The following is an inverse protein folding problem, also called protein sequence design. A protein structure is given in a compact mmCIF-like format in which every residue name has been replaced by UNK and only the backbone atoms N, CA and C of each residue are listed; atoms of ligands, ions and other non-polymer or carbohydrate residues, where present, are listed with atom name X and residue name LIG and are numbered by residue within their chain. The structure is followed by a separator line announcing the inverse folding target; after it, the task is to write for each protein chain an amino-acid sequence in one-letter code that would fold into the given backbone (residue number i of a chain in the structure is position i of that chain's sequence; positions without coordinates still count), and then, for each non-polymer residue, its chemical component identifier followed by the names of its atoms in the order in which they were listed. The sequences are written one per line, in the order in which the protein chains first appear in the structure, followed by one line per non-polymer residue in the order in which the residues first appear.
data_IF_185641883298
#
_entry.id   IF_185641883298
#
_cell.length_a   1.000
_cell.length_b   1.000
_cell.length_c   1.000
_cell.angle_alpha   90.00
_cell.angle_beta   90.00
_cell.angle_gamma   90.00
#
_symmetry.space_group_name_H-M   'P 1'
#
loop_
_entity.id
_entity.type
_entity.pdbx_description
1 polymer ?
#
# COMPACT_ATOMS: atom_id res chain seq x y z
N UNK A 1 -18.75 -4.55 -14.53
CA UNK A 1 -17.91 -4.95 -13.44
C UNK A 1 -18.78 -3.96 -11.86
N UNK A 2 -18.67 -5.34 -11.08
CA UNK A 2 -18.87 -4.63 -9.45
C UNK A 2 -17.52 -5.06 -9.17
N UNK A 3 -17.51 -3.68 -8.21
CA UNK A 3 -17.03 -3.91 -6.62
C UNK A 3 -17.32 -5.00 -5.68
N UNK A 4 -16.13 -5.75 -5.04
CA UNK A 4 -16.69 -6.89 -5.01
C UNK A 4 -16.44 -6.96 -3.35
N UNK A 5 -15.38 -5.96 -3.21
CA UNK A 5 -14.84 -5.28 -1.78
C UNK A 5 -14.42 -4.50 -1.92
N UNK A 6 -14.75 -3.41 -0.45
CA UNK A 6 -14.34 -2.37 -0.06
C UNK A 6 -14.01 -1.90 1.47
N UNK A 7 -13.05 -1.60 1.60
CA UNK A 7 -12.92 -1.62 3.13
C UNK A 7 -12.21 0.11 3.22
N UNK A 8 -12.26 0.66 4.36
CA UNK A 8 -11.63 2.32 4.58
C UNK A 8 -10.71 1.99 6.37
N UNK A 9 -9.81 2.57 5.96
CA UNK A 9 -8.47 1.67 7.07
C UNK A 9 -8.23 3.31 7.61
N UNK A 10 -7.69 3.61 8.59
CA UNK A 10 -6.78 4.43 8.90
C UNK A 10 -5.41 4.02 9.71
N UNK A 11 -5.28 2.44 10.46
CA UNK A 11 -4.33 1.84 11.44
C UNK A 11 -3.49 0.83 10.62
N UNK A 12 -2.67 0.11 10.31
CA UNK A 12 -1.66 -0.67 10.22
C UNK A 12 -2.21 -2.20 10.52
N UNK A 13 -3.33 -2.26 11.54
CA UNK A 13 -3.85 -3.32 12.34
C UNK A 13 -5.28 -3.56 10.93
N UNK A 14 -6.01 -2.61 10.75
CA UNK A 14 -7.12 -2.70 10.05
C UNK A 14 -6.69 -2.69 8.44
N UNK A 15 -5.36 -2.49 8.11
CA UNK A 15 -5.31 -2.37 7.00
C UNK A 15 -4.54 -4.09 6.83
N UNK A 16 -3.66 -4.73 7.76
CA UNK A 16 -3.38 -5.88 7.80
C UNK A 16 -4.68 -7.01 7.28
N UNK A 17 -5.67 -6.90 8.47
CA UNK A 17 -6.56 -7.64 8.26
C UNK A 17 -7.44 -7.39 6.91
N UNK A 18 -8.13 -6.20 6.18
CA UNK A 18 -7.98 -6.07 5.58
C UNK A 18 -7.36 -6.66 3.89
N UNK A 19 -6.29 -6.29 3.80
CA UNK A 19 -4.93 -6.89 2.89
C UNK A 19 -4.90 -8.72 2.69
N UNK A 20 -5.35 -9.32 4.05
CA UNK A 20 -5.97 -10.86 3.96
C UNK A 20 -7.26 -11.43 3.29
N UNK A 21 -8.10 -10.44 3.66
CA UNK A 21 -9.58 -10.88 3.61
C UNK A 21 -9.58 -10.67 2.07
N UNK A 22 -9.00 -9.24 1.35
CA UNK A 22 -9.23 -9.05 0.05
C UNK A 22 -8.33 -10.09 -0.87
N UNK A 23 -7.03 -10.36 -0.28
CA UNK A 23 -5.90 -11.90 -1.26
C UNK A 23 -6.59 -12.97 -1.39
N UNK A 24 -7.78 -13.04 -0.73
CA UNK A 24 -8.25 -14.59 -0.47
C UNK A 24 -8.57 -15.17 -1.50
N UNK A 25 -8.99 -14.39 -2.30
CA UNK A 25 -9.75 -14.47 -3.36
C UNK A 25 -8.44 -15.05 -4.93
N UNK A 26 -7.40 -14.29 -4.31
CA UNK A 26 -6.30 -15.08 -5.40
C UNK A 26 -5.82 -16.56 -4.98
N UNK A 27 -5.13 -17.04 -6.05
CA UNK A 27 -4.08 -18.14 -5.72
C UNK A 27 -3.27 -18.03 -5.00
N UNK A 28 -2.29 -16.68 -4.87
CA UNK A 28 -1.02 -16.32 -4.30
C UNK A 28 -1.06 -15.37 -3.21
N UNK A 29 -2.42 -15.76 -2.41
CA UNK A 29 -3.00 -14.73 -1.55
C UNK A 29 -2.05 -14.67 -0.46
N UNK A 30 -1.17 -15.50 -0.07
CA UNK A 30 0.09 -14.91 0.61
C UNK A 30 0.95 -13.25 0.65
N UNK A 31 1.12 -13.76 -0.98
CA UNK A 31 2.19 -12.56 -1.75
C UNK A 31 1.42 -11.24 -1.87
N UNK A 32 -0.24 -11.67 -2.27
CA UNK A 32 -0.88 -10.08 -2.68
C UNK A 32 -1.08 -9.81 -1.48
N UNK A 33 -1.32 -10.52 -0.40
CA UNK A 33 -1.71 -9.89 0.97
C UNK A 33 -0.69 -8.85 1.48
N UNK A 34 0.92 -9.13 1.44
CA UNK A 34 2.07 -8.63 1.63
C UNK A 34 2.25 -7.36 0.69
N UNK A 35 1.87 -7.76 -0.76
CA UNK A 35 2.31 -6.36 -1.21
C UNK A 35 0.86 -5.38 -1.40
N UNK A 36 -0.29 -5.97 -0.88
CA UNK A 36 -1.15 -5.16 -0.47
C UNK A 36 -0.89 -4.23 0.68
N UNK A 37 0.06 -4.95 1.60
CA UNK A 37 0.29 -4.66 3.29
C UNK A 37 1.25 -3.57 2.91
N UNK A 38 2.25 -3.50 1.94
CA UNK A 38 2.92 -2.04 1.61
C UNK A 38 2.32 -1.13 1.04
N UNK A 39 1.43 -1.47 -0.42
CA UNK A 39 1.14 -0.42 -0.08
C UNK A 39 -0.34 0.38 0.15
N UNK A 40 -0.99 -0.21 1.85
CA UNK A 40 -1.53 -0.03 2.27
C UNK A 40 -0.82 1.23 3.53
N UNK A 41 0.47 0.67 3.96
CA UNK A 41 1.12 0.87 4.65
C UNK A 41 1.53 2.82 4.12
N UNK A 42 1.99 2.63 2.99
CA UNK A 42 2.34 3.44 2.53
C UNK A 42 1.34 4.43 2.24
N UNK A 43 0.01 4.31 2.06
CA UNK A 43 -0.98 5.39 1.63
C UNK A 43 -1.01 5.60 3.02
N UNK A 44 -1.15 4.67 4.36
CA UNK A 44 -1.55 5.35 5.47
C UNK A 44 -0.28 6.32 6.15
N UNK A 45 0.85 6.36 6.31
CA UNK A 45 2.35 6.45 6.80
C UNK A 45 2.67 7.66 5.78
N UNK A 46 2.74 7.77 4.32
CA UNK A 46 3.41 8.80 3.79
C UNK A 46 1.65 9.92 2.83
N UNK A 47 0.99 8.84 2.52
CA UNK A 47 0.21 9.79 2.10
C UNK A 47 -1.12 10.43 3.08
N UNK A 48 -2.11 9.57 4.13
CA UNK A 48 -2.84 10.42 4.65
C UNK A 48 -2.15 10.87 6.11
N UNK A 49 -1.23 10.35 6.52
CA UNK A 49 -0.70 11.05 7.46
C UNK A 49 0.64 11.68 7.53
N UNK A 50 1.11 12.05 6.02
CA UNK A 50 1.55 12.81 5.61
C UNK A 50 3.49 12.50 5.41
N UNK A 51 3.85 11.31 6.34
CA UNK A 51 4.92 11.76 7.52
C UNK A 51 5.72 11.15 5.82
N UNK A 52 7.22 12.08 5.94
CA UNK A 52 8.14 11.71 4.90
C UNK A 52 9.01 10.61 5.08
N UNK A 53 9.77 10.33 4.07
CA UNK A 53 10.93 9.08 4.46
C UNK A 53 11.80 9.23 5.50
N UNK A 54 12.48 10.24 5.04
CA UNK A 54 13.25 11.04 6.06
C UNK A 54 13.24 10.97 8.00
N UNK A 55 11.50 11.73 7.91
CA UNK A 55 11.25 11.41 9.20
C UNK A 55 10.51 9.86 9.90
N UNK A 56 10.55 9.27 9.21
CA UNK A 56 10.26 7.78 9.31
C UNK A 56 11.42 7.60 9.54
N UNK A 57 12.79 7.47 8.98
CA UNK A 57 13.75 7.19 9.58
C UNK A 57 14.43 7.39 10.55
N UNK A 58 14.55 8.85 10.88
CA UNK A 58 14.53 9.21 12.42
C UNK A 58 13.70 8.56 13.79
N UNK A 59 12.44 8.40 13.05
CA UNK A 59 11.89 7.82 14.53
C UNK A 59 12.07 6.46 14.72
N UNK A 60 12.46 5.49 13.35
CA UNK A 60 12.64 4.47 13.33
C UNK A 60 13.95 4.57 14.66
N UNK A 61 14.95 4.84 13.99
CA UNK A 61 16.20 4.53 14.78
C UNK A 61 15.87 5.38 16.41
N UNK A 62 15.35 6.11 16.86
CA UNK A 62 15.12 6.62 17.94
C UNK A 62 14.00 5.53 18.36
N UNK A 63 13.16 4.97 17.93
CA UNK A 63 11.97 4.21 18.55
C UNK A 63 10.72 4.82 18.80
N UNK A 64 10.53 5.83 18.03
CA UNK A 64 9.32 6.72 18.50
C UNK A 64 8.32 6.26 17.27
N UNK A 65 8.22 5.57 16.37
CA UNK A 65 7.76 5.20 15.16
C UNK A 65 6.44 5.20 15.78
N UNK A 66 5.99 4.42 16.29
CA UNK A 66 4.22 3.89 16.82
C UNK A 66 3.78 5.57 17.43
N UNK A 67 4.48 5.90 18.46
CA UNK A 67 4.29 6.99 19.19
C UNK A 67 3.76 8.68 17.95
N UNK A 68 4.61 8.76 16.81
CA UNK A 68 4.52 9.48 15.69
C UNK A 68 3.14 9.46 15.23
N UNK A 69 2.98 8.28 15.03
CA UNK A 69 2.04 7.42 14.24
C UNK A 69 0.75 7.89 14.82
N UNK A 70 0.49 7.65 16.29
CA UNK A 70 -0.71 7.70 17.41
C UNK A 70 -0.64 9.51 17.05
N UNK A 71 -0.02 10.58 17.07
CA UNK A 71 0.33 11.83 17.47
C UNK A 71 -0.36 12.40 16.22
N UNK A 72 0.24 11.75 15.04
CA UNK A 72 -0.52 12.20 13.73
C UNK A 72 -2.43 12.18 13.74
N UNK A 73 -2.31 10.87 13.91
CA UNK A 73 -3.78 10.15 14.33
C UNK A 73 -4.49 10.64 14.64
N UNK A 74 -4.27 11.47 15.87
CA UNK A 74 -4.88 12.31 16.71
C UNK A 74 -5.10 13.82 16.11
N UNK A 75 -4.18 14.46 15.00
CA UNK A 75 -4.76 15.66 14.65
C UNK A 75 -5.57 15.95 13.46
N UNK A 76 -6.81 17.14 13.58
CA UNK A 76 -8.20 17.11 12.90
C UNK A 76 -7.78 17.04 11.72
N UNK A 77 -7.26 17.59 11.08
CA UNK A 77 -7.32 17.56 9.34
C UNK A 77 -6.23 16.25 8.83
N UNK A 78 -5.48 15.51 9.63
CA UNK A 78 -4.74 14.41 9.18
C UNK A 78 -5.54 12.95 9.88
N UNK A 79 -5.97 12.90 11.04
CA UNK A 79 -6.71 11.69 11.65
C UNK A 79 -8.25 11.40 10.93
N UNK A 80 -8.63 12.31 10.12
CA UNK A 80 -10.04 12.41 9.42
C UNK A 80 -9.52 11.89 8.54
N UNK A 81 -8.20 11.52 7.76
CA UNK A 81 -7.46 10.90 6.31
C UNK A 81 -7.88 9.49 6.13
N UNK A 82 -8.60 9.01 5.39
CA UNK A 82 -8.96 7.62 5.36
C UNK A 82 -7.88 6.93 3.95
N UNK A 83 -7.70 5.76 4.40
CA UNK A 83 -7.30 4.89 3.32
C UNK A 83 -8.54 4.00 2.37
N UNK A 84 -8.86 4.10 1.52
CA UNK A 84 -9.87 3.40 0.60
C UNK A 84 -8.78 1.99 -0.13
N UNK A 85 -9.15 1.07 0.30
CA UNK A 85 -9.11 -0.50 -0.11
C UNK A 85 -9.91 -1.03 -1.22
N UNK A 86 -10.10 -1.13 -2.28
CA UNK A 86 -10.88 -1.68 -3.24
C UNK A 86 -10.68 -3.10 -4.17
N UNK A 87 -11.66 -3.76 -4.21
CA UNK A 87 -11.46 -5.12 -4.76
C UNK A 87 -12.29 -5.15 -6.42
N UNK A 88 -11.84 -5.06 -7.44
CA UNK A 88 -12.77 -5.14 -8.52
C UNK A 88 -12.70 -6.49 -9.56
N UNK A 89 -13.81 -7.50 -9.88
CA UNK A 89 -13.60 -8.26 -10.34
C UNK A 89 -13.39 -7.73 -11.59
N UNK A 90 -11.94 -8.29 -12.68
CA UNK A 90 -12.19 -7.55 -14.33
C UNK A 90 -12.25 -8.93 -14.82
N UNK A 91 -12.46 -8.65 -16.37
CA UNK A 91 -12.60 -9.84 -17.28
C UNK A 91 -11.56 -11.23 -17.00
N UNK A 92 -10.29 -10.15 -16.81
CA UNK A 92 -9.14 -10.99 -16.85
C UNK A 92 -8.64 -11.20 -15.09
N UNK A 93 -9.34 -11.07 -14.46
CA UNK A 93 -8.64 -11.29 -12.90
C UNK A 93 -9.32 -10.27 -12.39
N UNK A 94 -8.31 -10.20 -11.43
CA UNK A 94 -8.88 -9.18 -9.96
C UNK A 94 -8.21 -7.55 -10.43
N UNK A 95 -8.43 -6.71 -10.25
CA UNK A 95 -7.79 -5.19 -9.66
C UNK A 95 -8.11 -4.47 -8.39
N UNK A 96 -7.01 -4.19 -7.79
CA UNK A 96 -6.96 -3.72 -6.33
C UNK A 96 -6.69 -2.77 -6.68
N UNK A 97 -7.39 -1.43 -5.90
CA UNK A 97 -7.02 -0.34 -5.80
C UNK A 97 -6.84 -0.11 -4.05
N UNK A 98 -5.55 1.37 -3.66
CA UNK A 98 -4.86 1.62 -2.55
C UNK A 98 -5.28 3.26 -2.55
N UNK A 99 -6.09 3.73 -2.08
CA UNK A 99 -6.29 5.24 -2.26
C UNK A 99 -5.70 5.83 -1.05
N UNK A 100 -5.32 7.02 -1.25
CA UNK A 100 -4.86 7.75 -0.08
C UNK A 100 -5.45 8.90 -0.39
N UNK A 101 -5.58 10.09 0.66
CA UNK A 101 -6.66 11.10 0.82
C UNK A 101 -5.26 12.20 0.85
N UNK A 102 -4.05 12.06 0.69
CA UNK A 102 -2.58 12.86 0.54
C UNK A 102 -2.57 13.61 -0.66
N UNK A 103 -1.20 14.15 -0.96
CA UNK A 103 -1.52 15.03 -1.81
C UNK A 103 -0.59 14.23 -2.93
N UNK A 104 -0.25 13.16 -2.76
CA UNK A 104 0.02 12.68 -4.36
C UNK A 104 2.08 12.21 -4.06
N UNK A 105 2.57 11.53 -4.83
CA UNK A 105 4.05 11.69 -4.89
C UNK A 105 4.63 10.63 -6.14
N UNK A 106 5.87 11.81 -6.52
CA UNK A 106 6.68 10.87 -7.67
C UNK A 106 7.52 9.58 -7.43
N UNK A 107 6.11 8.22 -7.61
CA UNK A 107 6.47 7.04 -6.86
C UNK A 107 7.98 6.59 -8.05
N UNK A 108 7.89 7.25 -8.79
CA UNK A 108 9.13 6.79 -9.89
C UNK A 108 10.40 5.97 -9.60
N UNK A 109 10.81 7.39 -8.74
CA UNK A 109 12.13 7.28 -8.22
C UNK A 109 12.29 6.17 -7.24
N UNK A 110 10.98 5.42 -6.46
CA UNK A 110 11.02 4.42 -5.59
C UNK A 110 10.57 3.25 -6.74
N UNK A 111 10.64 2.58 -7.80
CA UNK A 111 10.60 1.99 -8.19
C UNK A 111 12.29 1.58 -8.42
N UNK A 112 12.55 -0.21 -8.36
CA UNK A 112 13.52 -0.88 -7.89
C UNK A 112 14.76 -0.63 -7.36
N UNK A 113 15.69 -1.28 -7.07
CA UNK A 113 16.36 -1.68 -5.57
C UNK A 113 17.54 -1.27 -6.68
N UNK A 114 18.17 0.15 -6.18
CA UNK A 114 19.25 0.47 -6.19
C UNK A 114 20.25 -0.06 -5.21
N UNK A 115 21.30 0.53 -5.23
CA UNK A 115 22.48 -0.28 -4.44
C UNK A 115 22.47 0.34 -3.30
N UNK A 116 22.00 1.67 -3.00
CA UNK A 116 21.46 2.51 -1.55
C UNK A 116 20.39 1.51 -1.01
N UNK A 117 19.16 1.64 -1.38
CA UNK A 117 18.01 1.31 -0.83
C UNK A 117 18.31 0.29 -0.66
N UNK A 118 18.86 -1.20 -0.93
CA UNK A 118 18.97 -2.45 -0.44
C UNK A 118 19.14 -2.74 0.77
N UNK A 119 20.05 -1.77 1.44
CA UNK A 119 20.33 -1.96 2.70
C UNK A 119 19.79 -0.24 3.77
N UNK A 120 18.50 0.23 3.06
CA UNK A 120 17.94 1.12 3.96
C UNK A 120 17.29 0.80 5.00
N UNK A 121 16.92 1.37 6.14
CA UNK A 121 16.19 0.89 7.34
C UNK A 121 14.16 0.85 6.76
N UNK A 122 14.37 1.49 5.71
CA UNK A 122 12.66 2.19 5.22
C UNK A 122 13.28 2.40 3.17
N UNK A 123 12.06 2.62 2.68
CA UNK A 123 11.58 2.63 1.48
C UNK A 123 11.49 1.53 0.66
N UNK A 124 11.22 0.87 0.72
CA UNK A 124 11.24 -0.60 0.06
C UNK A 124 10.17 -1.26 -0.42
N UNK A 125 8.95 -0.73 -0.05
CA UNK A 125 7.93 -1.42 -0.30
C UNK A 125 7.58 -1.26 -1.51
N UNK A 126 7.79 -0.14 -2.33
CA UNK A 126 7.71 -0.42 -3.56
C UNK A 126 8.21 -1.34 -4.53
N UNK A 127 9.58 -1.21 -4.07
CA UNK A 127 10.35 -2.60 -5.27
C UNK A 127 10.09 -3.71 -4.14
N UNK A 128 9.92 -3.60 -2.85
CA UNK A 128 9.27 -5.45 -3.18
C UNK A 128 8.03 -5.64 -3.23
N UNK A 129 7.03 -5.14 -3.80
CA UNK A 129 5.98 -5.16 -4.54
C UNK A 129 5.86 -5.31 -5.97
N UNK A 130 7.24 -4.88 -6.92
CA UNK A 130 7.33 -5.27 -8.33
C UNK A 130 8.37 -6.25 -8.19
N UNK A 131 9.27 -6.69 -7.28
CA UNK A 131 9.59 -7.93 -7.28
C UNK A 131 8.71 -8.93 -7.21
N UNK A 132 7.76 -9.15 -6.04
CA UNK A 132 6.96 -10.12 -5.69
C UNK A 132 6.10 -10.02 -6.89
N UNK A 133 5.28 -9.22 -7.66
CA UNK A 133 4.19 -9.03 -8.26
C UNK A 133 4.72 -8.15 -9.67
N UNK A 134 5.47 -8.82 -10.62
CA UNK A 134 6.78 -8.16 -11.81
C UNK A 134 5.36 -7.60 -12.84
N UNK A 135 5.50 -6.64 -13.14
CA UNK A 135 4.73 -6.08 -14.17
C UNK A 135 2.92 -5.79 -13.54
N UNK A 136 2.78 -5.92 -12.31
CA UNK A 136 0.97 -5.91 -11.78
C UNK A 136 0.94 -4.67 -10.94
N UNK A 137 2.35 -3.77 -10.71
CA UNK A 137 1.79 -2.31 -9.78
C UNK A 137 2.12 -1.08 -11.33
N UNK A 138 0.58 -0.51 -11.05
CA UNK A 138 0.46 0.65 -11.57
C UNK A 138 0.15 2.00 -10.91
N UNK A 139 0.50 3.44 -10.56
CA UNK A 139 -0.13 4.43 -10.16
C UNK A 139 -0.76 5.25 -10.56
N UNK A 140 -2.21 6.28 -10.16
CA UNK A 140 -2.80 6.96 -11.09
C UNK A 140 -3.50 8.04 -10.15
N UNK A 141 -3.66 9.07 -10.39
CA UNK A 141 -3.89 10.29 -9.55
C UNK A 141 -2.59 10.75 -8.98
N UNK A 142 -1.80 11.36 -9.43
CA UNK A 142 -0.39 11.75 -9.14
C UNK A 142 -0.31 10.94 -7.70
N UNK A 143 -0.40 9.56 -8.13
CA UNK A 143 0.39 8.86 -7.05
C UNK A 143 -0.37 8.42 -5.92
N UNK A 144 -1.94 8.77 -5.59
CA UNK A 144 -2.79 8.66 -4.44
C UNK A 144 -3.41 7.42 -4.65
N UNK A 145 -3.36 6.73 -5.90
CA UNK A 145 -3.76 5.56 -6.14
C UNK A 145 -2.80 4.49 -7.17
N UNK A 146 -2.44 3.58 -5.66
CA UNK A 146 -1.86 2.10 -6.42
C UNK A 146 -2.72 1.53 -6.45
N UNK A 147 -2.09 0.94 -8.05
CA UNK A 147 -3.15 0.02 -8.42
C UNK A 147 -2.21 -1.29 -8.61
N UNK A 148 -2.62 -2.61 -8.34
CA UNK A 148 -2.37 -3.96 -8.91
C UNK A 148 -3.40 -4.65 -9.32
N UNK A 149 -2.72 -5.26 -10.87
CA UNK A 149 -3.78 -5.86 -11.63
C UNK A 149 -3.19 -7.41 -11.59
N UNK A 150 -4.00 -8.10 -11.30
CA UNK A 150 -3.34 -9.37 -11.42
C UNK A 150 -4.54 -10.42 -12.25
N UNK A 151 -4.30 -11.17 -13.14
CA UNK A 151 -4.40 -12.00 -13.72
C UNK A 151 -5.19 -13.68 -12.96
N UNK A 152 -6.09 -13.38 -13.78
CA UNK A 152 -6.59 -14.90 -13.33
C UNK A 152 -5.63 -15.94 -13.65
N UNK A 153 -4.67 -16.73 -13.63
CA UNK A 153 -4.04 -17.94 -14.17
C UNK A 153 -4.86 -18.96 -14.49
N UNK A 154 -4.67 -18.69 -15.72
CA UNK A 154 -5.17 -19.62 -16.78
C UNK A 154 -4.87 -21.29 -16.27
N UNK A 155 -5.92 -21.43 -15.33
CA UNK A 155 -5.41 -23.19 -14.60
C UNK A 155 -6.62 -23.34 -13.82
N UNK A 156 -7.61 -23.49 -14.17
CA UNK A 156 -8.61 -23.85 -13.54
C UNK A 156 -10.08 -24.50 -14.20
N UNK A 157 -9.53 -25.20 -15.35
CA UNK A 157 -10.73 -25.93 -16.39
C UNK A 157 -10.77 -27.22 -15.70
#
# INVERSE_FOLDING_TARGET
MGVSFERRLRTHAEARSAAFEAASVCPQRWQVAEALMELLANAIEHGSLGIGHEMKARCRAAGTWEAELARRAEQPDLGRRMVLLRRVKTCDGWRFEVRDEGAGFDWRGWRGFDSARQSAPCGRGIALVEQWLPGCLSYEEAGRVACLELARNPGSA
#
